data_IF_209131399862
#
_entry.id   IF_209131399862
#
_cell.length_a   1.000
_cell.length_b   1.000
_cell.length_c   1.000
_cell.angle_alpha   90.00
_cell.angle_beta   90.00
_cell.angle_gamma   90.00
#
_symmetry.space_group_name_H-M   'P 1'
#
loop_
_entity.id
_entity.type
_entity.pdbx_description
1 polymer ?
#
# COMPACT_ATOMS: atom_id res chain seq x y z
N UNK A 1 7.55 -2.95 37.23
CA UNK A 1 8.10 -4.24 36.61
C UNK A 1 6.89 -4.98 36.06
N UNK A 2 5.34 -4.38 36.45
CA UNK A 2 4.07 -4.70 35.70
C UNK A 2 4.11 -4.19 34.40
N UNK A 3 4.20 -3.05 34.58
CA UNK A 3 4.39 -1.85 32.99
C UNK A 3 5.09 -2.92 32.34
N UNK A 4 6.47 -3.09 32.38
CA UNK A 4 7.50 -3.49 31.58
C UNK A 4 7.17 -5.37 30.78
N UNK A 5 6.49 -5.73 31.67
CA UNK A 5 6.15 -7.05 31.62
C UNK A 5 4.72 -6.98 30.40
N UNK A 6 3.94 -6.15 30.97
CA UNK A 6 2.76 -5.45 29.87
C UNK A 6 3.17 -5.31 28.46
N UNK A 7 4.74 -4.67 28.51
CA UNK A 7 4.57 -4.19 27.61
C UNK A 7 5.73 -5.36 26.56
N UNK A 8 6.40 -6.14 27.03
CA UNK A 8 7.06 -7.16 26.74
C UNK A 8 5.89 -8.43 26.18
N UNK A 9 4.74 -8.40 26.34
CA UNK A 9 3.94 -9.39 26.40
C UNK A 9 2.82 -8.56 24.77
N UNK A 10 2.80 -7.10 24.78
CA UNK A 10 2.82 -7.27 23.46
C UNK A 10 3.65 -6.80 22.30
N UNK A 11 4.76 -6.84 22.42
CA UNK A 11 6.02 -6.99 21.18
C UNK A 11 5.71 -7.90 20.37
N UNK A 12 5.62 -9.33 20.95
CA UNK A 12 5.37 -10.54 20.02
C UNK A 12 4.43 -10.04 18.80
N UNK A 13 3.15 -9.07 18.85
CA UNK A 13 2.81 -9.07 18.12
C UNK A 13 2.94 -7.71 16.86
N UNK A 14 4.26 -7.61 17.20
CA UNK A 14 5.02 -6.24 16.13
C UNK A 14 6.16 -7.20 15.32
N UNK A 15 6.44 -8.22 16.10
CA UNK A 15 7.24 -8.98 15.26
C UNK A 15 6.69 -9.01 13.46
N UNK A 16 5.94 -8.89 13.37
CA UNK A 16 5.50 -9.03 11.43
C UNK A 16 5.60 -8.30 10.85
N UNK A 17 5.48 -6.59 11.78
CA UNK A 17 6.04 -5.85 10.89
C UNK A 17 7.64 -5.29 11.39
N UNK A 18 8.46 -5.91 11.75
CA UNK A 18 10.02 -5.84 11.87
C UNK A 18 10.04 -6.31 10.75
N UNK A 19 9.90 -7.67 10.38
CA UNK A 19 10.00 -8.60 9.80
C UNK A 19 9.77 -8.27 8.03
N UNK A 20 8.61 -7.44 8.04
CA UNK A 20 8.46 -6.77 6.84
C UNK A 20 9.09 -5.45 6.33
N UNK A 21 9.31 -4.81 7.16
CA UNK A 21 10.06 -3.28 7.13
C UNK A 21 11.93 -4.09 7.11
N UNK A 22 12.04 -5.33 7.54
CA UNK A 22 13.50 -5.50 7.34
C UNK A 22 13.96 -5.78 6.23
N UNK A 23 12.56 -6.55 5.10
CA UNK A 23 12.77 -6.78 4.20
C UNK A 23 12.55 -5.38 3.29
N UNK A 24 11.63 -4.70 3.06
CA UNK A 24 11.33 -3.30 2.77
C UNK A 24 12.90 -2.98 2.81
N UNK A 25 13.72 -2.52 3.85
CA UNK A 25 15.18 -2.06 3.98
C UNK A 25 16.09 -2.60 3.08
N UNK A 26 15.97 -3.97 3.05
CA UNK A 26 16.79 -5.00 1.93
C UNK A 26 16.71 -4.32 0.64
N UNK A 27 15.29 -4.45 -0.38
CA UNK A 27 14.82 -4.46 -0.88
C UNK A 27 15.49 -2.48 -1.74
N UNK A 28 15.16 -1.65 -0.91
CA UNK A 28 15.44 -0.31 -0.75
C UNK A 28 17.30 -0.25 -1.20
N UNK A 29 17.63 -1.09 -0.17
CA UNK A 29 19.41 -1.00 -0.07
C UNK A 29 19.99 -1.57 -2.06
N UNK A 30 19.07 -2.98 -1.82
CA UNK A 30 19.74 -3.78 -3.36
C UNK A 30 19.41 -2.88 -4.68
N UNK A 31 18.14 -2.25 -4.53
CA UNK A 31 17.76 -0.32 -5.73
C UNK A 31 19.05 0.13 -5.63
N UNK A 32 19.45 0.75 -4.32
CA UNK A 32 20.65 1.76 -4.06
C UNK A 32 21.74 1.06 -4.57
N UNK A 33 22.22 -0.32 -4.64
CA UNK A 33 23.62 -0.60 -4.68
C UNK A 33 23.09 -0.73 -6.34
N UNK A 34 22.40 -1.62 -6.46
CA UNK A 34 22.02 -1.54 -8.43
C UNK A 34 22.26 0.09 -9.11
N UNK A 35 21.47 0.95 -8.50
CA UNK A 35 21.84 2.10 -9.18
C UNK A 35 23.08 2.23 -9.31
N UNK A 36 23.83 2.23 -8.83
CA UNK A 36 25.21 3.26 -8.47
C UNK A 36 26.34 1.77 -9.01
N UNK A 37 26.14 0.70 -8.96
CA UNK A 37 26.95 -0.68 -9.59
C UNK A 37 25.46 -1.80 -10.03
N UNK A 38 25.26 -1.35 -11.24
CA UNK A 38 23.86 -2.56 -12.13
C UNK A 38 24.46 -3.96 -12.01
N UNK A 39 23.48 -4.39 -11.48
CA UNK A 39 23.70 -5.93 -11.34
C UNK A 39 23.36 -6.60 -13.04
N UNK A 40 23.88 -7.87 -13.14
CA UNK A 40 23.69 -8.25 -14.09
C UNK A 40 22.39 -8.42 -15.00
N UNK A 41 21.27 -8.49 -14.00
CA UNK A 41 20.00 -8.52 -13.86
C UNK A 41 19.41 -7.01 -13.26
N UNK A 42 19.16 -6.32 -13.55
CA UNK A 42 19.07 -4.36 -12.79
C UNK A 42 17.42 -4.68 -12.75
N UNK A 43 16.78 -5.21 -13.74
CA UNK A 43 15.56 -4.79 -13.52
C UNK A 43 14.88 -5.18 -12.38
N UNK A 44 15.41 -6.49 -11.94
CA UNK A 44 14.72 -7.52 -10.70
C UNK A 44 15.38 -6.89 -9.06
N UNK A 45 15.92 -5.78 -9.18
CA UNK A 45 15.93 -5.46 -7.87
C UNK A 45 15.63 -3.30 -8.25
N UNK A 46 15.59 -3.56 -9.20
CA UNK A 46 14.95 -1.67 -9.35
C UNK A 46 13.25 -1.79 -9.04
N UNK A 47 13.26 -1.26 -7.63
CA UNK A 47 11.97 -0.94 -6.70
C UNK A 47 10.64 -0.10 -7.70
N UNK A 48 11.11 0.70 -8.56
CA UNK A 48 9.96 1.42 -9.39
C UNK A 48 9.54 0.52 -10.74
N UNK A 49 10.22 -0.57 -10.80
CA UNK A 49 9.98 -0.61 -12.26
C UNK A 49 9.19 -2.34 -11.45
N UNK A 50 8.11 -2.34 -12.50
CA UNK A 50 7.12 -3.54 -12.57
C UNK A 50 7.87 -4.78 -12.48
N UNK A 51 6.95 -6.37 -12.58
CA UNK A 51 7.99 -7.39 -11.79
C UNK A 51 9.09 -7.39 -11.34
N UNK A 52 9.23 -6.69 -10.62
CA UNK A 52 10.31 -6.44 -9.64
C UNK A 52 10.59 -7.55 -8.44
N UNK A 53 11.46 -7.78 -7.67
CA UNK A 53 10.88 -8.52 -6.13
C UNK A 53 10.71 -7.59 -5.95
N UNK A 54 10.29 -6.03 -5.38
CA UNK A 54 9.46 -5.32 -4.72
C UNK A 54 8.07 -5.18 -5.27
N UNK A 55 7.74 -5.45 -6.53
CA UNK A 55 6.28 -5.32 -6.87
C UNK A 55 5.65 -7.19 -6.04
N UNK A 56 6.75 -7.94 -6.72
CA UNK A 56 6.11 -9.19 -6.08
C UNK A 56 5.95 -9.34 -4.32
N UNK A 57 6.61 -8.54 -3.94
CA UNK A 57 6.59 -8.65 -2.38
C UNK A 57 5.44 -7.74 -1.65
N UNK A 58 5.07 -6.49 -2.63
CA UNK A 58 3.73 -5.30 -2.21
C UNK A 58 2.61 -6.60 -2.80
N UNK A 59 2.69 -7.16 -3.66
CA UNK A 59 1.55 -8.27 -3.68
C UNK A 59 1.29 -9.51 -2.73
N UNK A 60 2.55 -9.64 -2.31
CA UNK A 60 2.65 -10.85 -1.16
C UNK A 60 1.83 -9.64 0.15
N UNK A 61 1.97 -8.60 0.40
CA UNK A 61 1.51 -7.75 1.51
C UNK A 61 -0.01 -7.74 1.25
N UNK A 62 -0.09 -6.82 0.15
CA UNK A 62 -1.89 -6.98 -0.16
C UNK A 62 -2.29 -8.03 0.57
N UNK A 63 -1.67 -9.70 0.02
CA UNK A 63 -2.39 -10.98 0.30
C UNK A 63 -2.70 -11.21 1.74
N UNK A 64 -1.43 -10.73 2.78
CA UNK A 64 -1.55 -11.19 4.14
C UNK A 64 -2.32 -9.64 4.44
N UNK A 65 -2.93 -9.16 4.50
CA UNK A 65 -4.39 -7.58 4.92
C UNK A 65 -5.32 -8.14 4.64
N UNK A 66 -5.48 -8.82 3.23
CA UNK A 66 -7.05 -9.54 3.07
C UNK A 66 -6.95 -11.27 4.56
N UNK A 67 -6.06 -11.85 4.50
CA UNK A 67 -5.87 -12.90 5.51
C UNK A 67 -6.36 -12.52 7.06
N UNK A 68 -5.36 -10.93 7.54
CA UNK A 68 -5.58 -10.18 8.42
C UNK A 68 -6.91 -9.59 8.71
N UNK A 69 -7.63 -9.44 8.07
CA UNK A 69 -9.11 -8.83 7.77
C UNK A 69 -10.13 -10.08 8.02
N UNK A 70 -9.76 -10.72 7.09
CA UNK A 70 -10.63 -12.50 7.57
C UNK A 70 -10.79 -13.33 8.93
N UNK A 71 -9.46 -13.04 9.19
CA UNK A 71 -9.30 -13.25 11.11
C UNK A 71 -10.11 -12.47 11.85
N UNK A 72 -10.35 -11.30 11.38
CA UNK A 72 -10.38 -9.97 12.39
C UNK A 72 -12.06 -10.32 12.06
N UNK A 73 -12.70 -10.34 10.93
CA UNK A 73 -14.24 -11.10 10.69
C UNK A 73 -14.50 -11.90 11.27
N UNK A 74 -13.91 -13.23 11.27
CA UNK A 74 -14.21 -14.09 11.81
C UNK A 74 -14.11 -14.70 13.36
N UNK A 75 -12.87 -14.31 13.92
CA UNK A 75 -13.08 -14.37 14.95
C UNK A 75 -13.25 -13.13 16.22
N UNK A 76 -13.98 -11.91 15.71
CA UNK A 76 -14.47 -10.89 16.27
C UNK A 76 -16.48 -11.25 15.57
N UNK A 77 -16.62 -12.01 14.89
CA UNK A 77 -17.71 -12.64 14.54
C UNK A 77 -18.21 -10.88 13.91
N UNK A 78 -17.40 -10.16 13.57
CA UNK A 78 -18.00 -8.84 12.93
C UNK A 78 -17.73 -8.39 11.35
N UNK A 79 -19.14 -8.97 11.08
CA UNK A 79 -19.78 -8.64 9.05
C UNK A 79 -18.62 -7.60 8.87
N UNK A 80 -18.10 -6.34 9.49
CA UNK A 80 -18.44 -5.14 8.97
C UNK A 80 -16.92 -4.96 8.09
N UNK A 81 -15.67 -6.06 8.97
CA UNK A 81 -14.19 -6.24 8.03
C UNK A 81 -14.61 -6.01 6.92
N UNK A 82 -15.22 -6.87 6.36
CA UNK A 82 -15.49 -7.77 5.01
C UNK A 82 -15.54 -6.51 3.93
N UNK A 83 -15.92 -4.94 4.88
CA UNK A 83 -15.42 -3.58 3.56
C UNK A 83 -14.20 -3.06 3.11
N UNK A 84 -13.12 -3.51 3.94
CA UNK A 84 -12.00 -3.66 4.18
C UNK A 84 -11.65 -4.48 3.09
N UNK A 85 -12.08 -5.70 3.72
CA UNK A 85 -11.35 -6.93 2.53
C UNK A 85 -11.76 -6.51 1.09
N UNK A 86 -12.98 -6.36 0.98
CA UNK A 86 -13.18 -5.61 -0.57
C UNK A 86 -12.32 -4.55 -1.15
N UNK A 87 -11.92 -3.31 0.05
CA UNK A 87 -11.23 -2.15 -0.50
C UNK A 87 -9.44 -2.89 -1.06
N UNK A 88 -9.20 -4.12 0.01
CA UNK A 88 -8.17 -4.47 -0.06
C UNK A 88 -8.18 -5.41 -1.58
N UNK A 89 -8.94 -6.55 -2.16
CA UNK A 89 -8.87 -6.85 -2.98
C UNK A 89 -8.60 -6.19 -4.22
N UNK A 90 -9.57 -4.87 -4.13
CA UNK A 90 -9.97 -4.28 -5.34
C UNK A 90 -8.27 -3.86 -5.07
N UNK A 91 -7.53 -3.04 -4.64
CA UNK A 91 -6.33 -2.28 -5.11
C UNK A 91 -5.04 -3.27 -5.02
N UNK A 92 -5.45 -4.61 -4.59
CA UNK A 92 -4.93 -6.17 -5.37
C UNK A 92 -4.92 -5.86 -6.85
N UNK A 93 -6.14 -6.36 -6.95
CA UNK A 93 -6.06 -6.65 -8.31
C UNK A 93 -6.16 -5.44 -9.06
N UNK A 94 -6.39 -4.05 -8.55
CA UNK A 94 -5.70 -2.86 -9.75
C UNK A 94 -4.36 -2.64 -9.95
N UNK A 95 -3.29 -3.05 -8.76
CA UNK A 95 -2.00 -3.30 -9.22
C UNK A 95 -1.35 -4.05 -9.48
N UNK A 96 -2.21 -5.70 -9.91
CA UNK A 96 -2.04 -6.80 -10.75
C UNK A 96 -1.91 -6.60 -12.25
N UNK A 97 -3.64 -6.05 -11.94
CA UNK A 97 -3.65 -6.00 -13.84
C UNK A 97 -3.78 -4.36 -13.93
N UNK A 98 -3.05 -3.61 -13.86
CA UNK A 98 -3.01 -2.10 -13.88
C UNK A 98 -4.16 -1.60 -14.61
N UNK A 99 -5.11 -1.63 -13.73
CA UNK A 99 -6.55 -1.53 -14.32
C UNK A 99 -6.18 0.29 -14.32
N UNK A 100 -5.93 0.72 -13.97
CA UNK A 100 -5.10 2.68 -13.80
C UNK A 100 -4.83 2.71 -15.20
N UNK A 101 -3.94 1.91 -15.84
CA UNK A 101 -3.29 2.15 -17.09
C UNK A 101 -4.16 2.42 -18.01
N UNK A 102 -4.04 0.72 -18.27
CA UNK A 102 -5.52 0.40 -19.34
C UNK A 102 -6.84 0.86 -19.44
N UNK A 103 -7.43 1.30 -18.24
CA UNK A 103 -8.24 2.61 -18.81
C UNK A 103 -8.03 3.85 -19.14
N UNK A 104 -7.05 4.10 -18.34
CA UNK A 104 -6.47 5.60 -18.64
C UNK A 104 -6.20 5.58 -20.28
N UNK A 105 -5.19 4.60 -20.98
CA UNK A 105 -5.40 4.59 -22.50
C UNK A 105 -6.19 4.49 -22.90
N UNK A 106 -7.45 3.84 -22.66
CA UNK A 106 -8.81 3.18 -23.20
C UNK A 106 -9.71 5.00 -23.52
N UNK A 107 -9.39 5.64 -22.37
CA UNK A 107 -10.14 6.94 -22.28
C UNK A 107 -9.26 8.19 -23.00
N UNK A 108 -7.96 8.06 -22.85
CA UNK A 108 -7.58 8.94 -24.02
C UNK A 108 -7.53 8.75 -25.52
N UNK A 109 -7.58 7.48 -25.65
CA UNK A 109 -8.24 6.94 -27.14
C UNK A 109 -8.90 7.68 -27.49
N UNK A 110 -10.26 7.21 -26.64
CA UNK A 110 -11.60 7.58 -26.90
C UNK A 110 -12.19 9.16 -26.77
N UNK A 111 -11.62 10.08 -26.31
CA UNK A 111 -11.66 11.34 -26.49
C UNK A 111 -10.06 11.85 -27.40
N UNK A 112 -9.47 11.34 -28.38
CA UNK A 112 -8.96 11.92 -28.93
C UNK A 112 -7.55 12.84 -28.00
N UNK A 113 -7.08 12.51 -26.62
CA UNK A 113 -6.39 13.23 -26.19
C UNK A 113 -4.69 12.55 -26.29
N UNK A 114 -4.02 13.44 -26.60
CA UNK A 114 -2.83 12.88 -27.56
C UNK A 114 -1.40 13.37 -26.70
N UNK A 115 -1.60 13.50 -25.32
CA UNK A 115 -0.51 13.46 -24.29
C UNK A 115 -0.20 12.87 -23.31
N UNK A 116 0.55 13.10 -22.66
CA UNK A 116 1.11 11.84 -22.02
C UNK A 116 0.83 12.81 -20.15
N UNK A 117 0.75 13.86 -19.80
CA UNK A 117 0.05 14.65 -19.36
C UNK A 117 -1.46 14.28 -19.12
N UNK A 118 -2.19 14.00 -20.07
CA UNK A 118 -3.72 14.32 -20.26
C UNK A 118 -3.69 12.70 -19.78
N UNK A 119 -3.31 11.19 -19.98
CA UNK A 119 -2.73 10.27 -19.31
C UNK A 119 -3.28 10.02 -18.11
N UNK A 120 -2.15 10.74 -17.29
CA UNK A 120 -1.80 11.20 -15.48
C UNK A 120 -2.88 11.56 -14.74
N UNK A 121 -3.14 12.57 -15.92
CA UNK A 121 -4.92 13.54 -15.39
C UNK A 121 -5.90 12.71 -15.30
N UNK A 122 -6.01 11.24 -15.91
CA UNK A 122 -7.39 10.56 -16.20
C UNK A 122 -6.90 9.25 -15.27
N UNK A 123 -5.56 8.82 -14.87
CA UNK A 123 -5.37 7.72 -14.03
C UNK A 123 -5.62 8.84 -12.84
N UNK A 124 -5.26 9.91 -12.16
CA UNK A 124 -5.51 10.08 -11.14
C UNK A 124 -7.27 10.51 -10.70
N UNK A 125 -8.03 10.70 -12.42
CA UNK A 125 -9.42 10.47 -12.03
C UNK A 125 -10.06 9.43 -11.69
N UNK A 126 -8.95 8.45 -12.40
CA UNK A 126 -9.85 6.81 -12.22
C UNK A 126 -9.83 6.75 -10.78
N UNK A 127 -8.71 6.90 -10.17
CA UNK A 127 -8.14 6.30 -8.97
C UNK A 127 -9.53 7.12 -7.72
N UNK A 128 -9.01 8.57 -7.97
CA UNK A 128 -10.23 8.93 -7.13
C UNK A 128 -12.15 8.42 -7.17
N UNK A 129 -12.12 8.38 -8.43
CA UNK A 129 -13.41 7.84 -8.57
C UNK A 129 -13.54 6.20 -7.44
N UNK A 130 -12.76 5.43 -8.08
CA UNK A 130 -12.46 4.24 -7.55
C UNK A 130 -12.09 4.26 -6.12
N UNK A 131 -11.58 5.14 -5.61
CA UNK A 131 -11.35 5.29 -3.75
C UNK A 131 -12.69 5.97 -3.26
N UNK A 132 -13.55 6.79 -4.19
CA UNK A 132 -14.95 6.96 -3.66
C UNK A 132 -16.08 5.89 -3.56
N UNK A 133 -15.39 5.31 -4.63
CA UNK A 133 -16.99 3.80 -4.62
C UNK A 133 -16.79 2.92 -3.91
N UNK A 134 -15.43 2.88 -3.15
CA UNK A 134 -15.15 1.40 -2.77
C UNK A 134 -14.83 2.05 -1.21
N UNK A 135 -14.67 3.23 -1.26
CA UNK A 135 -14.74 3.89 0.80
C UNK A 135 -16.23 3.63 1.11
N UNK A 136 -17.40 4.55 0.24
CA UNK A 136 -19.03 4.87 0.53
C UNK A 136 -18.91 3.46 1.47
N UNK A 137 -19.39 1.88 0.77
CA UNK A 137 -19.54 1.13 1.92
C UNK A 137 -18.66 0.95 3.76
N UNK A 138 -17.23 1.36 3.44
CA UNK A 138 -16.45 1.34 4.40
C UNK A 138 -17.09 2.42 5.34
N UNK A 139 -17.19 3.69 4.43
CA UNK A 139 -18.08 4.55 5.10
C UNK A 139 -19.36 4.12 6.08
N UNK A 140 -20.41 4.08 6.14
CA UNK A 140 -21.52 3.67 6.43
C UNK A 140 -21.25 2.59 7.17
N UNK A 141 -20.34 1.56 7.15
CA UNK A 141 -19.62 0.29 8.28
C UNK A 141 -18.81 0.73 9.45
N UNK A 142 -18.55 1.76 8.67
CA UNK A 142 -17.91 2.75 10.08
C UNK A 142 -18.81 3.64 10.90
N UNK A 143 -19.90 4.14 10.72
CA UNK A 143 -20.94 4.89 11.54
C UNK A 143 -21.93 3.96 11.96
N UNK A 144 -22.38 2.59 11.74
CA UNK A 144 -22.75 1.32 12.31
C UNK A 144 -22.26 0.08 13.00
N UNK A 145 -21.03 0.68 12.78
CA UNK A 145 -19.53 -0.35 13.79
C UNK A 145 -19.53 0.01 15.35
N UNK A 146 -19.18 -1.24 15.98
CA UNK A 146 -18.61 -0.63 17.57
C UNK A 146 -17.33 0.22 17.68
N UNK A 147 -17.47 0.56 19.01
CA UNK A 147 -16.16 1.16 19.43
C UNK A 147 -14.84 0.84 18.98
N UNK A 148 -14.46 -0.36 19.08
CA UNK A 148 -13.21 -1.55 18.26
C UNK A 148 -13.18 -1.30 16.87
N UNK A 149 -14.21 -1.45 16.19
CA UNK A 149 -14.10 -1.31 14.89
C UNK A 149 -13.64 -0.20 14.21
N UNK A 150 -14.70 0.87 14.55
CA UNK A 150 -14.19 2.19 14.64
C UNK A 150 -12.78 2.75 14.62
N UNK A 151 -12.33 2.33 15.85
CA UNK A 151 -10.57 2.44 16.83
C UNK A 151 -9.62 1.50 15.18
N UNK A 152 -10.14 0.54 15.19
CA UNK A 152 -9.20 -0.53 14.01
C UNK A 152 -9.48 0.38 12.29
N UNK A 153 -10.42 0.92 12.34
CA UNK A 153 -10.83 1.26 10.59
C UNK A 153 -10.50 2.84 10.52
N UNK A 154 -10.51 3.42 11.83
CA UNK A 154 -9.50 5.48 11.41
C UNK A 154 -8.34 4.74 11.21
N UNK A 155 -7.19 4.23 12.34
CA UNK A 155 -6.07 3.56 12.28
C UNK A 155 -5.66 2.93 10.69
N UNK A 156 -6.45 2.15 10.23
CA UNK A 156 -6.50 1.65 8.92
C UNK A 156 -6.51 2.60 7.95
N UNK A 157 -7.87 3.44 8.10
CA UNK A 157 -7.79 4.32 6.86
C UNK A 157 -6.52 6.03 6.55
N UNK A 158 -6.01 5.91 8.26
CA UNK A 158 -4.88 6.62 8.25
C UNK A 158 -3.92 6.10 7.47
N UNK A 159 -3.52 4.40 7.90
CA UNK A 159 -2.47 4.50 7.07
C UNK A 159 -2.59 4.18 5.59
N UNK A 160 -3.68 3.56 5.16
CA UNK A 160 -4.24 3.80 4.09
C UNK A 160 -3.82 4.87 3.13
N UNK A 161 -4.17 6.13 3.97
CA UNK A 161 -4.15 7.33 3.15
C UNK A 161 -2.36 8.18 2.85
N UNK A 162 -1.65 7.23 4.17
CA UNK A 162 -0.25 7.33 4.23
C UNK A 162 0.15 6.89 2.78
N UNK A 163 -0.14 5.10 2.96
CA UNK A 163 0.30 4.55 1.55
C UNK A 163 0.13 5.41 0.10
N UNK A 164 -1.32 5.80 0.19
CA UNK A 164 -1.93 6.58 -0.98
C UNK A 164 -1.03 8.08 -1.46
N UNK A 165 -0.96 8.41 -0.77
CA UNK A 165 0.14 9.53 -0.58
C UNK A 165 1.45 9.07 -1.28
N UNK A 166 2.12 7.99 -1.05
CA UNK A 166 3.36 8.02 -1.53
C UNK A 166 2.59 7.27 -3.00
N UNK A 167 2.01 6.41 -3.46
CA UNK A 167 1.21 5.60 -4.19
C UNK A 167 0.56 6.36 -5.75
N UNK A 168 0.59 7.85 -5.01
CA UNK A 168 -0.95 8.45 -5.79
C UNK A 168 0.03 10.11 -5.95
N UNK A 169 0.20 10.30 -4.50
CA UNK A 169 0.43 12.11 -4.33
C UNK A 169 1.95 12.18 -5.08
N UNK A 170 3.34 11.06 -4.41
CA UNK A 170 4.12 11.36 -4.77
C UNK A 170 4.86 11.37 -6.05
N UNK A 171 4.29 9.95 -6.50
CA UNK A 171 4.46 10.20 -7.83
C UNK A 171 3.93 11.06 -8.89
N UNK A 172 3.25 11.12 -8.73
CA UNK A 172 2.38 12.59 -9.72
C UNK A 172 3.08 13.87 -9.51
N UNK A 173 3.60 14.09 -8.26
CA UNK A 173 4.60 14.91 -8.20
C UNK A 173 5.91 14.65 -9.00
N UNK A 174 6.41 13.84 -8.89
CA UNK A 174 7.06 13.01 -9.65
C UNK A 174 7.40 13.56 -11.12
N UNK A 175 6.00 12.57 -11.91
CA UNK A 175 6.12 12.77 -12.54
C UNK A 175 5.80 14.06 -13.62
N UNK A 176 5.05 14.77 -12.95
CA UNK A 176 4.74 15.96 -13.42
C UNK A 176 5.59 17.03 -13.20
N UNK A 177 6.27 16.98 -12.42
CA UNK A 177 7.79 18.15 -12.11
C UNK A 177 8.46 17.69 -13.65
N UNK A 178 9.00 19.09 -14.26
CA UNK A 178 10.21 19.22 -14.91
C UNK A 178 11.36 18.52 -14.63
N UNK A 179 11.49 18.07 -13.45
CA UNK A 179 12.92 18.22 -12.97
C UNK A 179 13.80 16.62 -13.49
N UNK A 180 13.05 16.51 -14.79
CA UNK A 180 14.14 15.49 -15.59
C UNK A 180 15.48 15.79 -16.52
N UNK A 181 15.69 17.39 -15.60
CA UNK A 181 16.92 17.61 -15.92
C UNK A 181 18.09 17.26 -14.92
N UNK A 182 17.80 16.51 -13.88
CA UNK A 182 18.62 16.26 -12.95
C UNK A 182 18.47 14.70 -12.12
N UNK A 183 19.34 13.99 -12.81
CA UNK A 183 19.31 12.24 -12.40
C UNK A 183 19.63 12.61 -11.48
N UNK A 184 20.08 13.20 -9.86
CA UNK A 184 20.18 13.31 -8.88
C UNK A 184 18.71 13.42 -7.90
N UNK A 185 18.19 14.42 -8.61
CA UNK A 185 16.68 14.88 -7.60
C UNK A 185 15.92 13.30 -8.46
N UNK A 186 15.69 12.76 -9.33
CA UNK A 186 14.77 12.23 -10.38
C UNK A 186 15.39 10.86 -9.20
N UNK A 187 16.56 10.08 -9.14
CA UNK A 187 16.68 8.67 -8.03
C UNK A 187 16.02 8.93 -6.85
N UNK A 188 16.60 10.28 -6.30
CA UNK A 188 16.03 11.02 -4.88
C UNK A 188 14.67 10.63 -4.77
N UNK A 189 13.70 11.18 -5.87
CA UNK A 189 12.42 10.74 -5.50
C UNK A 189 11.56 9.88 -5.90
N UNK A 190 12.41 9.20 -6.60
CA UNK A 190 11.47 7.78 -7.21
C UNK A 190 12.05 7.23 -6.18
N UNK A 191 13.01 6.45 -5.61
CA UNK A 191 13.51 5.96 -4.05
C UNK A 191 12.29 6.45 -3.01
N UNK A 192 12.17 7.94 -2.89
CA UNK A 192 11.03 8.45 -1.45
C UNK A 192 9.90 7.93 -2.05
N UNK A 193 9.17 7.61 -3.20
CA UNK A 193 8.46 7.54 -3.69
C UNK A 193 7.88 6.05 -3.68
N UNK A 194 8.65 5.12 -4.21
CA UNK A 194 8.75 3.83 -4.22
C UNK A 194 8.97 3.04 -2.64
N UNK A 195 10.41 3.09 -2.28
CA UNK A 195 10.82 3.53 -1.02
C UNK A 195 9.78 3.48 0.10
N UNK A 196 8.94 4.96 -0.34
CA UNK A 196 7.62 5.01 0.81
C UNK A 196 6.50 4.09 0.45
N UNK A 197 6.41 3.86 -0.51
CA UNK A 197 5.23 2.64 -0.67
C UNK A 197 5.27 1.45 0.15
N UNK A 198 6.59 0.87 -0.33
CA UNK A 198 6.79 -0.66 0.78
C UNK A 198 6.83 -0.37 2.56
N UNK A 199 7.67 0.78 2.31
CA UNK A 199 7.49 0.84 3.83
C UNK A 199 5.54 1.14 4.55
N UNK A 200 5.25 2.19 3.93
CA UNK A 200 3.74 2.44 4.86
C UNK A 200 3.04 1.34 4.25
N UNK A 201 2.83 0.46 3.27
CA UNK A 201 2.07 -0.64 2.83
C UNK A 201 3.05 -2.19 4.23
N UNK A 202 4.03 -2.02 4.26
CA UNK A 202 4.22 -2.81 5.63
C UNK A 202 3.63 -2.28 6.81
N UNK A 203 3.86 -1.18 7.69
CA UNK A 203 3.18 -0.57 8.56
C UNK A 203 1.43 -0.79 8.38
N UNK A 204 0.81 -0.85 7.19
CA UNK A 204 -0.32 -1.03 6.92
C UNK A 204 -0.22 -2.65 7.07
N UNK A 205 0.00 -3.26 7.05
CA UNK A 205 -0.01 -5.09 6.66
C UNK A 205 0.69 -5.38 8.39
N UNK A 206 1.47 -4.61 9.00
CA UNK A 206 1.98 -5.40 9.85
C UNK A 206 0.57 -4.74 11.21
N UNK A 207 0.42 -3.77 10.95
CA UNK A 207 -0.70 -2.94 11.71
C UNK A 207 -1.84 -4.71 11.94
N UNK A 208 -2.55 -4.65 10.56
CA UNK A 208 -3.40 -5.83 10.38
C UNK A 208 -3.24 -6.82 10.93
N UNK A 209 -2.23 -7.49 10.91
CA UNK A 209 -1.26 -8.64 11.26
C UNK A 209 -1.78 -8.12 13.10
N UNK A 210 -1.01 -7.59 13.85
CA UNK A 210 -0.98 -7.22 15.14
C UNK A 210 -2.18 -7.58 15.12
N UNK A 211 -3.12 -6.46 14.97
CA UNK A 211 -4.72 -6.39 15.75
C UNK A 211 -5.02 -8.20 15.58
N UNK A 212 -4.85 -8.88 14.37
CA UNK A 212 -5.80 -10.19 13.96
C UNK A 212 -4.95 -11.41 15.03
N UNK A 213 -3.48 -11.02 15.38
CA UNK A 213 -3.48 -11.87 16.01
C UNK A 213 -3.47 -11.93 17.31
N UNK A 214 -3.66 -10.33 18.28
CA UNK A 214 -4.29 -10.02 19.53
C UNK A 214 -5.55 -10.58 19.93
N UNK A 215 -6.53 -10.33 19.11
CA UNK A 215 -7.50 -10.81 18.84
C UNK A 215 -7.85 -12.25 18.86
N UNK A 216 -7.22 -13.02 18.11
CA UNK A 216 -7.32 -14.56 18.13
C UNK A 216 -6.66 -15.03 19.54
N UNK A 217 -5.37 -14.30 20.34
CA UNK A 217 -5.28 -14.98 21.44
C UNK A 217 -6.07 -14.66 22.97
N UNK A 218 -7.49 -13.68 22.34
CA UNK A 218 -8.47 -13.30 23.22
C UNK A 218 -9.36 -14.25 23.52
N UNK A 219 -9.63 -14.93 22.36
CA UNK A 219 -10.45 -15.98 22.80
C UNK A 219 -9.92 -17.62 23.13
#
# INVERSE_FOLDING_TARGET
MENVLKIAGNLKYFIPLFILLSVDLFLIIMDLINFYHPFPDPKIFDIGLNESYAETYQNFKWILMIIALLMLALFRKEKRYFTWILVFIVLFLEDVFRVHDVMANALCSAFQLDSQRSEKIIELVLALFLGIVFLTPVYRAYKSGDATFRKYSKATFILLLLFLFCAVILDQVHRLSVVEYNWKYNAAFGMFEDGGELITESCLTGYLLSIAFKQQASI
#
